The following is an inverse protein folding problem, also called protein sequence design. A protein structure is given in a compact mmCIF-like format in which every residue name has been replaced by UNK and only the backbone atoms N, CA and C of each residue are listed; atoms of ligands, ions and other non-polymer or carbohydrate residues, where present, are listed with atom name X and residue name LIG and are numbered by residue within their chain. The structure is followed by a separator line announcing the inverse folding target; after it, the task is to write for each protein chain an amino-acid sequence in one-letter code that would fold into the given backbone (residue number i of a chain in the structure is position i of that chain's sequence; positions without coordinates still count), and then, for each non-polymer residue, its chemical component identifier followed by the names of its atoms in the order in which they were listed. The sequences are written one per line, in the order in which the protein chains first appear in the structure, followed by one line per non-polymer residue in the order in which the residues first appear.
data_IF_966272102982
#
_entry.id   IF_966272102982
#
_cell.length_a   1.000
_cell.length_b   1.000
_cell.length_c   1.000
_cell.angle_alpha   90.00
_cell.angle_beta   90.00
_cell.angle_gamma   90.00
#
_symmetry.space_group_name_H-M   'P 1'
#
loop_
_entity.id
_entity.type
_entity.pdbx_description
1 polymer ?
#
# COMPACT_ATOMS: atom_id res chain seq x y z
N UNK A 1 5.97 -3.23 14.89
CA UNK A 1 4.92 -3.98 13.52
C UNK A 1 5.93 -3.10 12.01
N UNK A 2 6.17 -4.42 11.38
CA UNK A 2 7.15 -3.99 10.16
C UNK A 2 6.00 -3.16 9.00
N UNK A 3 6.23 -2.36 8.03
CA UNK A 3 5.45 -2.21 6.62
C UNK A 3 6.12 -2.54 5.42
N UNK A 4 5.20 -3.13 4.69
CA UNK A 4 5.03 -3.51 3.55
C UNK A 4 4.54 -2.85 2.71
N UNK A 5 5.02 -2.61 1.56
CA UNK A 5 5.00 -1.23 0.47
C UNK A 5 4.79 -2.11 -0.71
N UNK A 6 3.80 -2.74 -1.41
CA UNK A 6 3.76 -3.48 -3.23
C UNK A 6 4.18 -1.97 -3.97
N UNK A 7 5.39 -2.04 -4.40
CA UNK A 7 5.76 -1.16 -5.59
C UNK A 7 6.15 -1.95 -7.11
N UNK A 8 5.40 -3.49 -7.00
CA UNK A 8 6.25 -4.10 -7.97
C UNK A 8 5.82 -4.03 -8.91
N UNK A 9 4.56 -2.65 -9.72
CA UNK A 9 3.85 -3.05 -10.89
C UNK A 9 4.55 -1.90 -11.57
N UNK A 10 4.05 -1.76 -13.00
CA UNK A 10 4.67 -0.99 -13.97
C UNK A 10 3.15 0.01 -14.27
N UNK A 11 2.44 0.30 -14.12
CA UNK A 11 1.42 1.55 -13.50
C UNK A 11 1.06 1.86 -14.80
N UNK A 12 0.53 0.79 -15.94
CA UNK A 12 0.30 1.75 -17.12
C UNK A 12 -0.72 2.51 -17.22
N UNK A 13 -1.54 2.48 -16.15
CA UNK A 13 -2.92 3.54 -16.63
C UNK A 13 -2.23 5.18 -15.93
N UNK A 14 -1.15 4.98 -15.23
CA UNK A 14 -0.48 6.33 -14.85
C UNK A 14 0.37 6.61 -15.92
N UNK A 15 1.06 5.78 -16.51
CA UNK A 15 2.08 6.14 -17.59
C UNK A 15 2.23 7.51 -18.24
N UNK A 16 0.98 8.13 -18.64
CA UNK A 16 1.70 9.58 -19.13
C UNK A 16 1.78 10.39 -18.19
N UNK A 17 1.52 10.09 -16.88
CA UNK A 17 1.97 11.04 -15.87
C UNK A 17 2.98 10.68 -15.21
N UNK A 18 3.89 9.17 -15.29
CA UNK A 18 5.15 8.69 -14.44
C UNK A 18 5.97 9.03 -15.10
N UNK A 19 5.87 9.95 -16.41
CA UNK A 19 6.86 9.75 -17.39
C UNK A 19 7.73 8.68 -17.72
N UNK A 20 7.50 7.53 -17.63
CA UNK A 20 7.81 6.21 -17.82
C UNK A 20 9.00 5.84 -16.35
N UNK A 21 8.47 6.48 -15.20
CA UNK A 21 9.00 5.88 -13.74
C UNK A 21 7.78 5.08 -13.14
N UNK A 22 8.29 4.22 -12.53
CA UNK A 22 7.49 3.74 -11.56
C UNK A 22 6.39 4.63 -10.91
N UNK A 23 5.13 4.02 -10.50
CA UNK A 23 4.16 5.03 -10.34
C UNK A 23 4.34 5.29 -9.05
N UNK A 24 5.15 5.05 -8.23
CA UNK A 24 5.75 5.36 -6.74
C UNK A 24 6.26 6.49 -6.60
N UNK A 25 7.29 7.17 -7.63
CA UNK A 25 7.88 7.88 -7.83
C UNK A 25 7.16 9.05 -8.48
N UNK A 26 5.64 8.89 -8.92
CA UNK A 26 5.33 10.20 -9.31
C UNK A 26 5.30 11.13 -8.17
N UNK A 27 5.65 12.56 -8.48
CA UNK A 27 5.64 13.98 -7.79
C UNK A 27 4.38 14.24 -7.54
N UNK A 28 4.06 14.56 -6.34
CA UNK A 28 3.02 15.80 -5.83
C UNK A 28 3.47 17.16 -5.24
N UNK A 29 3.68 18.09 -5.71
CA UNK A 29 4.34 19.44 -4.90
C UNK A 29 6.04 19.11 -4.86
N UNK A 30 6.47 18.47 -5.76
CA UNK A 30 8.05 18.28 -5.43
C UNK A 30 8.20 17.40 -5.42
N UNK A 31 7.61 16.39 -3.60
CA UNK A 31 7.71 14.89 -3.44
C UNK A 31 6.91 13.63 -3.82
N UNK A 32 7.72 12.71 -3.89
CA UNK A 32 6.80 11.54 -4.34
C UNK A 32 6.16 10.83 -3.71
N UNK A 33 5.46 10.08 -4.18
CA UNK A 33 4.06 8.99 -3.30
C UNK A 33 5.35 8.49 -2.41
N UNK A 34 6.12 7.96 -2.81
CA UNK A 34 7.14 6.67 -2.08
C UNK A 34 7.41 8.05 -0.56
N UNK A 35 8.40 9.13 -1.10
CA UNK A 35 9.00 9.65 0.32
C UNK A 35 7.75 9.79 1.02
N UNK A 36 6.48 10.33 0.23
CA UNK A 36 5.24 10.74 1.64
C UNK A 36 4.84 9.67 1.85
N UNK A 37 4.50 8.70 2.00
CA UNK A 37 4.74 7.08 2.65
C UNK A 37 5.43 7.13 3.55
N UNK A 38 6.69 7.36 3.46
CA UNK A 38 7.83 6.79 3.91
C UNK A 38 7.93 7.72 5.21
N UNK A 39 7.88 8.69 4.89
CA UNK A 39 7.45 9.85 5.81
C UNK A 39 6.20 10.10 6.88
N UNK A 40 4.95 9.74 6.51
CA UNK A 40 3.83 8.80 7.17
C UNK A 40 4.87 7.49 8.34
N UNK A 41 4.83 6.76 7.74
CA UNK A 41 5.35 5.25 8.27
C UNK A 41 6.66 6.00 9.65
N UNK A 42 7.22 6.77 9.34
CA UNK A 42 8.59 7.30 10.20
C UNK A 42 7.85 8.09 11.60
N UNK A 43 7.08 9.28 10.88
CA UNK A 43 6.43 10.05 12.22
C UNK A 43 5.45 9.03 12.77
N UNK A 44 4.39 8.16 12.28
CA UNK A 44 3.70 7.41 12.81
C UNK A 44 4.49 5.96 13.91
N UNK A 45 5.73 6.00 13.95
CA UNK A 45 6.40 5.55 14.65
C UNK A 45 7.08 4.04 14.33
N UNK A 46 6.53 3.55 13.06
CA UNK A 46 7.28 2.56 12.39
C UNK A 46 8.61 2.42 12.07
N UNK A 47 9.52 1.62 11.82
CA UNK A 47 11.22 1.66 11.73
C UNK A 47 11.78 0.75 11.58
N UNK A 48 10.80 -0.37 10.49
CA UNK A 48 10.87 -0.66 9.37
C UNK A 48 9.84 -1.24 8.37
N UNK A 49 10.75 -0.80 7.02
CA UNK A 49 10.12 -0.71 5.60
C UNK A 49 10.32 -1.84 5.20
N UNK A 50 9.53 -2.61 4.54
CA UNK A 50 10.37 -3.95 3.21
C UNK A 50 9.40 -3.38 2.23
N UNK A 51 9.87 -3.43 1.11
CA UNK A 51 9.73 -2.39 -0.42
C UNK A 51 9.63 -3.83 -1.58
N UNK A 52 8.61 -3.78 -2.08
CA UNK A 52 8.72 -4.99 -3.08
C UNK A 52 8.73 -4.74 -4.42
N UNK A 53 9.93 -4.59 -5.02
CA UNK A 53 10.00 -3.74 -6.11
C UNK A 53 9.88 -4.67 -7.35
N UNK A 54 9.70 -4.55 -8.62
CA UNK A 54 10.03 -4.95 -10.13
C UNK A 54 10.06 -4.04 -11.10
N UNK A 55 9.48 -3.78 -11.42
CA UNK A 55 9.54 -2.60 -12.58
C UNK A 55 10.32 -1.57 -12.46
N UNK A 56 11.55 -1.02 -13.41
CA UNK A 56 12.40 0.13 -12.75
C UNK A 56 12.83 0.00 -11.40
N UNK A 57 13.28 -1.39 -10.71
CA UNK A 57 13.61 -1.43 -9.25
C UNK A 57 14.78 -0.19 -8.57
N UNK A 58 15.55 -0.50 -9.42
CA UNK A 58 16.70 0.55 -9.51
C UNK A 58 16.38 2.27 -8.97
N UNK A 59 15.44 2.55 -9.84
CA UNK A 59 15.03 3.82 -9.56
C UNK A 59 14.24 3.94 -8.26
N UNK A 60 13.83 3.34 -7.67
CA UNK A 60 13.40 3.06 -6.10
C UNK A 60 14.59 3.43 -5.12
N UNK A 61 15.03 1.97 -5.58
CA UNK A 61 16.69 2.04 -4.50
C UNK A 61 17.81 3.18 -4.77
N UNK A 62 17.85 3.57 -6.03
CA UNK A 62 18.80 4.70 -6.08
C UNK A 62 17.27 6.31 -5.48
N UNK A 63 16.47 6.63 -5.60
CA UNK A 63 15.56 7.41 -4.66
C UNK A 63 16.04 6.96 -2.93
N UNK A 64 15.95 6.12 -2.39
CA UNK A 64 15.60 5.85 -0.77
C UNK A 64 16.55 5.07 -0.47
N UNK A 65 17.69 4.13 -0.84
CA UNK A 65 18.76 3.54 -0.44
C UNK A 65 18.15 2.90 0.29
N UNK A 66 18.74 2.17 1.67
CA UNK A 66 18.27 1.78 2.88
C UNK A 66 18.00 2.27 4.25
N UNK A 67 17.64 3.68 4.17
CA UNK A 67 17.52 4.26 4.80
C UNK A 67 16.35 5.61 4.58
N UNK A 68 15.38 5.80 5.53
CA UNK A 68 14.68 7.22 5.39
C UNK A 68 14.36 7.82 6.50
N UNK A 69 15.16 8.78 7.04
CA UNK A 69 14.81 9.32 8.40
C UNK A 69 14.87 8.77 9.47
N UNK A 70 15.63 7.85 9.64
CA UNK A 70 15.61 6.51 10.38
C UNK A 70 14.51 5.48 10.56
N UNK A 71 13.86 5.35 9.82
CA UNK A 71 13.32 3.52 8.91
C UNK A 71 14.01 3.45 7.77
N UNK A 72 14.75 2.07 8.59
CA UNK A 72 15.42 0.70 8.39
C UNK A 72 14.26 0.40 7.03
N UNK A 73 15.21 0.72 5.77
CA UNK A 73 14.22 0.00 4.23
C UNK A 73 15.45 -1.24 4.14
N UNK A 74 14.04 -2.62 3.30
CA UNK A 74 14.99 -3.52 2.81
C UNK A 74 14.21 -3.87 1.69
N UNK A 75 14.58 -4.64 0.42
CA UNK A 75 13.72 -4.42 -0.78
C UNK A 75 13.86 -6.15 -1.21
N UNK A 76 12.78 -6.62 -1.64
CA UNK A 76 12.53 -7.73 -2.20
C UNK A 76 12.09 -7.87 -3.70
N UNK A 77 12.64 -8.01 -4.41
CA UNK A 77 12.33 -8.11 -6.04
C UNK A 77 11.52 -8.87 -6.49
N UNK A 78 10.25 -8.73 -6.95
CA UNK A 78 9.84 -9.53 -7.81
C UNK A 78 9.93 -9.84 -9.43
N UNK A 79 10.76 -10.34 -9.80
CA UNK A 79 11.42 -10.76 -11.59
C UNK A 79 9.86 -11.01 -11.99
N UNK A 80 9.16 -11.64 -11.58
CA UNK A 80 7.95 -12.00 -12.34
C UNK A 80 6.72 -10.98 -12.34
N UNK A 81 7.17 -9.83 -12.26
CA UNK A 81 5.84 -8.89 -11.89
C UNK A 81 5.42 -8.24 -13.06
N UNK A 82 5.43 -8.76 -14.15
CA UNK A 82 4.73 -8.73 -15.40
C UNK A 82 4.20 -9.43 -15.22
N UNK A 83 4.11 -11.03 -14.54
CA UNK A 83 3.04 -12.06 -14.78
C UNK A 83 2.13 -12.59 -13.41
N UNK A 84 2.54 -11.81 -12.56
CA UNK A 84 2.10 -11.77 -11.18
C UNK A 84 1.52 -10.62 -10.54
N UNK A 85 0.79 -10.91 -9.74
CA UNK A 85 -0.29 -9.95 -9.16
C UNK A 85 0.16 -9.58 -7.52
N UNK A 86 -0.48 -8.87 -6.30
CA UNK A 86 0.29 -7.89 -5.40
C UNK A 86 0.14 -9.48 -4.12
N UNK A 87 -0.70 -10.81 -4.76
CA UNK A 87 -0.30 -11.97 -3.48
C UNK A 87 0.79 -12.53 -3.42
N UNK A 88 1.41 -12.71 -4.85
CA UNK A 88 2.84 -13.01 -4.94
C UNK A 88 3.65 -12.30 -4.33
N UNK A 89 3.24 -10.63 -4.52
CA UNK A 89 4.60 -10.01 -3.94
C UNK A 89 4.80 -10.31 -2.66
N UNK A 90 3.58 -10.07 -1.79
CA UNK A 90 2.84 -10.67 -0.60
C UNK A 90 3.99 -11.75 0.30
N UNK A 91 3.95 -13.25 -0.79
CA UNK A 91 4.86 -14.65 -0.63
C UNK A 91 5.96 -13.94 -0.77
N UNK A 92 6.49 -13.61 -1.51
CA UNK A 92 8.36 -13.24 -1.67
C UNK A 92 8.75 -12.72 -0.43
N UNK A 93 7.53 -11.93 0.21
CA UNK A 93 8.23 -10.88 1.88
C UNK A 93 8.23 -12.02 2.57
N UNK A 94 7.41 -13.00 2.53
CA UNK A 94 7.58 -13.92 4.10
C UNK A 94 8.36 -13.88 4.62
N UNK A 95 9.40 -14.07 4.29
CA UNK A 95 10.86 -14.15 4.59
C UNK A 95 11.90 -13.25 5.61
N UNK A 96 11.28 -12.04 5.34
CA UNK A 96 11.27 -10.32 5.74
C UNK A 96 10.82 -10.00 7.11
N UNK A 97 9.45 -10.37 6.91
CA UNK A 97 8.15 -9.71 7.71
C UNK A 97 8.54 -10.42 9.13
N UNK A 98 9.06 -12.35 8.91
CA UNK A 98 8.83 -12.79 9.78
C UNK A 98 7.62 -13.07 10.04
N UNK A 99 7.00 -13.81 11.90
CA UNK A 99 6.09 -14.02 12.39
C UNK A 99 5.16 -13.14 13.44
N UNK A 100 5.75 -11.66 12.53
CA UNK A 100 4.89 -10.71 13.47
C UNK A 100 3.56 -9.99 12.43
N UNK A 101 2.88 -9.60 12.97
CA UNK A 101 1.83 -8.99 12.36
C UNK A 101 2.26 -7.23 11.23
N UNK A 102 1.86 -6.74 10.61
CA UNK A 102 2.50 -5.66 9.59
C UNK A 102 1.52 -5.25 8.72
N UNK A 103 1.52 -3.80 8.96
CA UNK A 103 0.75 -2.74 7.18
C UNK A 103 1.22 -3.30 6.42
N UNK A 104 0.39 -3.27 5.50
CA UNK A 104 0.49 -3.69 3.88
C UNK A 104 0.11 -2.83 3.32
N UNK A 105 1.07 -2.04 2.65
CA UNK A 105 0.39 -0.70 1.91
C UNK A 105 0.86 -0.68 0.47
N UNK A 106 -0.54 -0.52 -0.28
CA UNK A 106 -0.40 -0.21 -2.10
C UNK A 106 0.48 0.86 -2.35
N UNK A 107 1.63 1.17 -2.88
CA UNK A 107 2.52 2.04 -3.86
C UNK A 107 1.79 3.46 -4.57
N UNK A 108 0.78 3.50 -4.95
CA UNK A 108 -0.05 4.08 -6.00
C UNK A 108 -0.83 5.42 -5.13
N UNK A 109 -0.99 5.06 -3.72
CA UNK A 109 -1.95 5.92 -2.86
C UNK A 109 -1.73 7.22 -1.62
N UNK A 110 -2.51 8.05 -2.25
CA UNK A 110 -1.87 9.34 -1.37
C UNK A 110 -3.05 9.69 0.53
N UNK A 111 -2.49 9.45 1.30
CA UNK A 111 -3.39 9.32 1.83
C UNK A 111 -2.77 10.38 3.61
N UNK A 112 -3.82 10.76 4.18
CA UNK A 112 -3.10 11.42 5.57
C UNK A 112 -2.55 10.76 6.91
N UNK A 113 -2.24 11.43 7.42
CA UNK A 113 -0.94 10.59 8.10
C UNK A 113 -2.36 9.86 9.44
N UNK A 114 -3.15 10.57 9.45
CA UNK A 114 -3.96 10.39 10.94
C UNK A 114 -4.68 9.01 10.31
N UNK A 115 -4.71 8.38 8.85
CA UNK A 115 -5.61 6.94 8.50
C UNK A 115 -4.85 6.29 8.98
N UNK A 116 -3.12 6.18 8.95
CA UNK A 116 -2.07 5.36 9.18
C UNK A 116 -2.56 4.86 11.31
N UNK A 117 -2.40 6.45 11.88
CA UNK A 117 -2.27 6.38 13.00
C UNK A 117 -3.60 6.01 13.79
N UNK A 118 -4.58 6.04 13.03
CA UNK A 118 -6.05 5.17 13.33
C UNK A 118 -6.19 4.09 13.39
N UNK A 119 -5.41 3.52 12.02
CA UNK A 119 -5.09 2.35 11.85
C UNK A 119 -4.39 1.40 13.25
N UNK A 120 -2.90 1.97 13.27
CA UNK A 120 -1.92 1.49 14.22
C UNK A 120 -2.59 1.45 15.93
N UNK A 121 -3.94 2.56 16.24
CA UNK A 121 -4.40 2.85 17.44
C UNK A 121 -5.12 1.58 17.47
N UNK A 122 -5.82 1.40 16.24
CA UNK A 122 -7.03 0.51 16.45
C UNK A 122 -6.70 -1.20 17.46
N UNK A 123 -7.08 -1.38 18.58
CA UNK A 123 -7.44 -2.98 19.07
C UNK A 123 -8.28 -3.86 18.52
N UNK A 124 -8.60 -3.32 17.38
CA UNK A 124 -9.55 -5.07 16.46
C UNK A 124 -8.64 -6.47 16.78
N UNK A 125 -9.24 -7.36 16.40
CA UNK A 125 -8.30 -8.27 16.45
C UNK A 125 -8.31 -8.95 14.71
N UNK A 126 -7.41 -9.53 14.43
CA UNK A 126 -7.40 -9.82 12.89
C UNK A 126 -6.74 -8.68 12.21
N UNK A 127 -7.43 -9.41 10.91
CA UNK A 127 -7.23 -8.55 9.42
C UNK A 127 -7.74 -6.74 9.85
N UNK A 128 -7.27 -5.84 9.30
CA UNK A 128 -8.02 -4.51 10.12
C UNK A 128 -7.98 -3.65 8.17
N UNK A 129 -9.14 -3.58 8.00
CA UNK A 129 -8.89 -2.95 6.26
C UNK A 129 -9.31 -1.28 6.69
N UNK A 130 -8.53 -0.19 6.13
CA UNK A 130 -8.49 0.86 5.92
C UNK A 130 -10.06 1.32 4.75
N UNK A 131 -10.81 1.82 5.43
CA UNK A 131 -11.81 1.74 4.54
C UNK A 131 -12.46 3.22 4.06
N UNK A 132 -12.80 3.73 3.34
CA UNK A 132 -13.40 4.88 2.79
C UNK A 132 -15.20 4.91 2.44
N UNK A 133 -15.92 5.67 3.75
CA UNK A 133 -17.48 5.29 3.25
C UNK A 133 -18.16 5.73 2.67
N UNK A 134 -17.64 6.52 1.88
CA UNK A 134 -18.00 7.45 0.62
C UNK A 134 -19.36 7.29 0.22
N UNK A 135 -20.57 7.28 0.00
CA UNK A 135 -22.18 7.80 -0.44
C UNK A 135 -22.27 7.46 -2.03
N UNK A 136 -20.90 7.61 -2.82
CA UNK A 136 -20.66 7.61 -4.15
C UNK A 136 -19.46 6.83 -4.83
N UNK A 137 -19.73 5.52 -5.42
CA UNK A 137 -18.75 4.75 -5.67
C UNK A 137 -18.97 4.29 -7.05
N UNK A 138 -18.37 4.37 -7.81
CA UNK A 138 -18.14 3.77 -9.15
C UNK A 138 -17.76 2.55 -9.48
N UNK A 139 -17.31 2.06 -10.85
CA UNK A 139 -17.13 0.94 -11.37
C UNK A 139 -15.52 0.06 -10.82
N UNK A 140 -14.70 0.92 -10.95
CA UNK A 140 -13.29 0.35 -10.71
C UNK A 140 -13.20 0.33 -9.75
N UNK A 141 -13.54 0.81 -8.45
CA UNK A 141 -13.08 0.70 -6.75
C UNK A 141 -13.46 -0.34 -6.50
N UNK A 142 -12.35 -0.58 -5.49
CA UNK A 142 -12.53 -1.86 -4.98
C UNK A 142 -13.27 -1.36 -3.41
N UNK A 143 -14.56 -2.13 -3.95
CA UNK A 143 -15.80 -2.19 -3.01
C UNK A 143 -15.52 -2.99 -2.06
N UNK A 144 -16.25 -2.30 -0.57
CA UNK A 144 -16.44 -3.40 0.48
C UNK A 144 -18.18 -3.43 0.66
N UNK A 145 -18.25 -4.46 1.54
CA UNK A 145 -19.43 -5.02 2.41
C UNK A 145 -19.11 -4.97 3.84
N UNK A 146 -20.10 -4.28 4.66
CA UNK A 146 -19.76 -4.24 6.31
C UNK A 146 -21.31 -4.84 6.82
N UNK A 147 -21.08 -5.94 7.64
CA UNK A 147 -21.72 -6.51 8.25
C UNK A 147 -21.58 -5.96 10.06
N UNK A 148 -22.04 -6.11 10.77
CA UNK A 148 -21.72 -6.38 12.01
C UNK A 148 -20.36 -5.48 13.04
N UNK A 149 -19.70 -4.37 11.47
CA UNK A 149 -18.25 -4.06 12.10
C UNK A 149 -17.49 -5.21 11.27
N UNK A 150 -17.35 -5.74 10.40
CA UNK A 150 -16.94 -6.43 9.94
C UNK A 150 -16.94 -6.54 8.25
N UNK A 151 -15.80 -6.66 7.74
CA UNK A 151 -16.31 -6.56 6.26
C UNK A 151 -16.15 -8.10 5.62
N UNK A 152 -17.62 -7.93 5.05
CA UNK A 152 -18.33 -9.56 5.00
C UNK A 152 -17.70 -9.87 2.93
N UNK A 153 -17.83 -8.54 2.62
CA UNK A 153 -17.36 -8.80 0.82
C UNK A 153 -16.39 -7.40 0.28
N UNK A 154 -15.49 -7.66 -0.42
CA UNK A 154 -14.53 -7.37 -1.24
C UNK A 154 -14.14 -7.36 -2.27
N UNK A 155 -14.96 -6.67 -3.34
CA UNK A 155 -14.96 -7.09 -4.63
C UNK A 155 -14.80 -5.83 -5.42
N UNK A 156 -14.64 -5.42 -6.75
CA UNK A 156 -15.19 -4.45 -7.58
C UNK A 156 -16.39 -4.81 -8.27
N UNK A 157 -16.79 -5.70 -8.39
CA UNK A 157 -18.11 -6.67 -8.81
C UNK A 157 -19.27 -6.34 -7.92
N UNK A 158 -19.20 -6.07 -6.87
CA UNK A 158 -20.36 -5.93 -5.75
C UNK A 158 -20.89 -4.48 -6.36
N UNK A 159 -22.15 -4.25 -6.86
CA UNK A 159 -22.84 -3.16 -7.17
C UNK A 159 -22.27 -2.05 -6.26
N UNK A 160 -22.54 -0.83 -6.95
CA UNK A 160 -22.27 0.10 -6.08
C UNK A 160 -23.20 0.66 -5.36
N UNK A 161 -24.78 0.52 -5.29
CA UNK A 161 -25.39 0.53 -4.41
C UNK A 161 -25.68 -0.38 -3.38
N UNK A 162 -24.97 -1.27 -3.71
CA UNK A 162 -25.25 -2.28 -2.62
C UNK A 162 -23.18 -1.71 -2.03
N UNK A 163 -22.94 -1.34 -2.22
CA UNK A 163 -21.20 -0.84 -1.28
C UNK A 163 -21.32 -0.20 0.00
N UNK A 164 -20.87 -0.53 1.00
CA UNK A 164 -20.67 0.56 2.38
C UNK A 164 -19.85 1.67 2.33
N UNK A 165 -18.40 1.17 1.09
CA UNK A 165 -17.20 2.13 1.19
C UNK A 165 -16.29 1.48 -0.12
N UNK A 166 -15.02 1.76 0.13
CA UNK A 166 -14.00 1.71 -0.53
C UNK A 166 -12.96 1.33 0.12
N UNK A 167 -12.22 -0.11 -0.19
CA UNK A 167 -10.78 -0.41 0.50
C UNK A 167 -9.92 0.64 -0.32
N UNK A 168 -9.25 1.39 0.63
CA UNK A 168 -8.13 2.59 0.24
C UNK A 168 -6.98 2.26 -0.03
N UNK A 169 -6.51 0.64 0.17
CA UNK A 169 -5.13 -0.07 -0.29
C UNK A 169 -3.94 0.10 1.33
N UNK A 170 -4.70 0.34 2.26
CA UNK A 170 -3.91 0.26 3.65
C UNK A 170 -4.73 -0.49 4.51
N UNK A 171 -3.66 -1.63 5.07
CA UNK A 171 -4.39 -3.40 5.35
C UNK A 171 -3.47 -3.16 6.91
N UNK A 172 -3.50 -3.46 7.91
CA UNK A 172 -2.84 -4.29 9.37
C UNK A 172 -3.59 -5.67 9.01
N UNK A 173 -2.04 -6.22 8.82
CA UNK A 173 -2.34 -7.66 8.94
C UNK A 173 -1.79 -8.24 10.09
#
# INVERSE_FOLDING_TARGET
MKALILAAGEGRRLAPYSAGKPKTLVKIFGTTLLERMLDNLFFSGVREAVIVTGYKNHEIEALVGDNHKGLRISYVHNNVYNKTNNIYSVHLSRKKLGNTGFILINSDVLFHKKILDNLLLNRGKGIILSVDLREKLGEEEMKVRIEHNSIVGISKEIPAAEADGEYIGITRI
#
